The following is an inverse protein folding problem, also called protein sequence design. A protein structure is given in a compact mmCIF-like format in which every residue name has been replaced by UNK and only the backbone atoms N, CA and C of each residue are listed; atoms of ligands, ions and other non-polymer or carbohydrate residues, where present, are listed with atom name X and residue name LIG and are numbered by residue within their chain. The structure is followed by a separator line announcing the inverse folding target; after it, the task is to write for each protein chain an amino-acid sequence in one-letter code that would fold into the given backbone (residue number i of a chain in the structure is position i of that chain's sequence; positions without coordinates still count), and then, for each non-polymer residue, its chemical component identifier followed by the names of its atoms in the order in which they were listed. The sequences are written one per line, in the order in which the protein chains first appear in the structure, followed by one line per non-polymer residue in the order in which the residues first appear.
data_IF_618621841525
#
_entry.id   IF_618621841525
#
_cell.length_a   1.000
_cell.length_b   1.000
_cell.length_c   1.000
_cell.angle_alpha   90.00
_cell.angle_beta   90.00
_cell.angle_gamma   90.00
#
_symmetry.space_group_name_H-M   'P 1'
#
loop_
_entity.id
_entity.type
_entity.pdbx_description
1 polymer ?
#
# COMPACT_ATOMS: atom_id res chain seq x y z
N UNK A 1 -1.76 12.43 10.28
CA UNK A 1 -2.67 12.20 9.65
C UNK A 1 -2.75 13.89 9.49
N UNK A 2 -3.44 14.00 8.52
CA UNK A 2 -3.81 15.75 7.28
C UNK A 2 -4.56 16.13 8.33
N UNK A 3 -4.83 17.51 9.03
CA UNK A 3 -5.47 18.27 9.82
C UNK A 3 -6.71 18.20 9.20
N UNK A 4 -6.80 18.34 7.76
CA UNK A 4 -8.01 18.33 7.10
C UNK A 4 -9.13 17.08 7.73
N UNK A 5 -8.40 15.99 7.40
CA UNK A 5 -8.69 15.20 7.53
C UNK A 5 -8.97 14.61 9.15
N UNK A 6 -8.39 15.09 10.05
CA UNK A 6 -9.07 14.84 11.60
C UNK A 6 -10.21 15.69 12.05
N UNK A 7 -10.29 16.70 11.20
CA UNK A 7 -11.65 18.20 10.90
C UNK A 7 -12.76 16.96 11.25
N UNK A 8 -12.46 16.39 9.85
CA UNK A 8 -14.14 15.74 9.30
C UNK A 8 -14.04 14.79 10.24
N UNK A 9 -13.48 13.63 10.51
CA UNK A 9 -13.31 12.63 11.32
C UNK A 9 -14.23 13.07 12.95
N UNK A 10 -13.46 14.20 13.39
CA UNK A 10 -14.15 15.08 14.72
C UNK A 10 -15.41 15.37 14.48
N UNK A 11 -15.69 16.02 13.29
CA UNK A 11 -17.15 16.73 13.05
C UNK A 11 -18.50 15.29 12.86
N UNK A 12 -17.71 13.90 12.31
CA UNK A 12 -18.76 12.76 12.98
C UNK A 12 -18.87 12.44 13.87
N UNK A 13 -18.07 12.75 15.36
CA UNK A 13 -18.80 12.15 16.54
C UNK A 13 -19.70 13.59 17.55
N UNK A 14 -19.62 14.74 16.54
CA UNK A 14 -20.35 15.48 17.57
C UNK A 14 -19.40 16.06 18.74
N UNK A 15 -18.43 15.79 19.19
CA UNK A 15 -17.73 16.11 20.42
C UNK A 15 -16.83 17.42 20.67
N UNK A 16 -16.49 17.63 21.55
CA UNK A 16 -16.01 19.63 21.69
C UNK A 16 -14.98 18.99 22.15
N UNK A 17 -13.13 19.57 21.44
CA UNK A 17 -12.25 19.31 21.47
C UNK A 17 -11.68 20.01 22.84
N UNK A 18 -10.94 18.62 23.52
CA UNK A 18 -10.33 19.15 24.80
C UNK A 18 -9.27 20.30 24.98
N UNK A 19 -8.67 20.77 24.24
CA UNK A 19 -7.49 21.86 24.05
C UNK A 19 -8.56 23.26 23.60
N UNK A 20 -9.71 22.98 23.17
CA UNK A 20 -10.77 24.12 22.58
C UNK A 20 -12.41 23.96 23.02
N UNK A 21 -12.32 24.01 24.15
CA UNK A 21 -13.82 23.50 24.42
C UNK A 21 -14.76 24.68 24.46
N UNK A 22 -14.34 25.44 23.88
CA UNK A 22 -15.65 27.16 23.56
C UNK A 22 -15.20 27.31 21.92
N UNK A 23 -14.07 26.52 21.55
CA UNK A 23 -14.01 26.75 20.19
C UNK A 23 -14.41 25.65 19.16
N UNK A 24 -13.45 26.09 17.91
CA UNK A 24 -14.08 25.33 16.47
C UNK A 24 -12.76 23.87 16.54
N UNK A 25 -13.21 22.74 16.24
CA UNK A 25 -12.37 21.74 16.13
C UNK A 25 -10.66 21.49 15.68
N UNK A 26 -10.70 23.07 14.39
CA UNK A 26 -9.40 23.43 13.87
C UNK A 26 -8.45 24.02 15.02
N UNK A 27 -8.79 24.71 16.08
CA UNK A 27 -8.09 25.38 16.67
C UNK A 27 -7.89 24.76 17.49
N UNK A 28 -8.49 23.53 18.46
CA UNK A 28 -7.85 22.38 19.04
C UNK A 28 -6.94 21.42 18.50
N UNK A 29 -7.39 21.00 17.05
CA UNK A 29 -6.44 20.35 16.77
C UNK A 29 -4.51 21.06 16.28
N UNK A 30 -5.32 22.01 15.74
CA UNK A 30 -3.64 23.13 15.31
C UNK A 30 -2.83 22.82 17.12
N UNK A 31 -3.52 23.39 18.07
CA UNK A 31 -2.90 23.68 19.38
C UNK A 31 -2.15 22.28 20.18
N UNK A 32 -3.29 21.15 19.59
CA UNK A 32 -2.34 19.32 19.86
C UNK A 32 -1.33 18.99 19.17
N UNK A 33 -1.19 19.31 17.69
CA UNK A 33 0.19 19.15 17.15
C UNK A 33 0.81 19.91 17.70
N UNK A 34 0.89 21.40 17.96
CA UNK A 34 1.83 22.49 18.31
C UNK A 34 2.64 21.41 19.56
N UNK A 35 1.50 21.21 20.36
CA UNK A 35 1.61 20.86 21.73
C UNK A 35 2.58 19.11 21.57
N UNK A 36 2.09 18.42 20.72
CA UNK A 36 2.77 17.14 20.90
C UNK A 36 3.71 17.21 19.83
N UNK A 37 4.09 18.41 18.87
CA UNK A 37 5.77 17.98 18.19
C UNK A 37 7.27 18.05 18.82
N UNK A 38 7.05 18.07 19.88
CA UNK A 38 8.56 17.54 20.74
C UNK A 38 8.68 16.20 20.68
N UNK A 39 7.42 15.63 21.08
CA UNK A 39 7.09 14.13 21.42
C UNK A 39 6.78 13.42 20.12
N UNK A 40 6.72 14.17 18.66
CA UNK A 40 6.62 13.68 17.79
C UNK A 40 7.99 13.76 17.33
N UNK A 41 8.92 14.22 17.24
CA UNK A 41 10.39 14.57 16.87
C UNK A 41 10.95 13.01 17.77
N UNK A 42 10.74 12.57 18.78
CA UNK A 42 11.14 11.31 19.94
C UNK A 42 10.42 9.86 19.27
N UNK A 43 9.75 10.04 18.62
CA UNK A 43 8.76 8.89 18.43
C UNK A 43 9.75 7.70 17.29
N UNK A 44 10.08 6.56 17.90
CA UNK A 44 10.17 6.14 17.18
C UNK A 44 10.10 4.64 15.69
N UNK A 45 8.20 5.24 15.98
CA UNK A 45 7.44 5.16 14.91
C UNK A 45 6.31 5.83 14.59
N UNK A 46 5.89 6.80 12.87
CA UNK A 46 4.82 7.42 12.89
C UNK A 46 3.89 6.92 11.93
N UNK A 47 2.32 6.52 12.13
CA UNK A 47 1.80 6.07 11.56
C UNK A 47 0.46 7.57 11.17
N UNK A 48 1.10 7.26 9.69
CA UNK A 48 0.10 8.54 8.85
C UNK A 48 -1.25 7.51 8.18
N UNK A 49 -2.34 7.69 9.14
CA UNK A 49 -3.62 6.91 9.09
C UNK A 49 -4.65 8.04 8.33
N UNK A 50 -3.81 9.52 7.33
CA UNK A 50 -4.80 9.79 6.71
C UNK A 50 -5.85 9.27 5.77
N UNK A 51 -5.07 8.17 5.21
CA UNK A 51 -5.96 7.29 4.45
C UNK A 51 -6.56 5.81 4.40
N UNK A 52 -6.41 5.30 6.26
CA UNK A 52 -7.00 4.35 6.51
C UNK A 52 -7.99 4.31 7.36
N UNK A 53 -8.84 3.38 6.77
CA UNK A 53 -10.12 2.42 7.59
C UNK A 53 -9.58 2.41 8.93
N UNK A 54 -10.72 2.00 9.66
CA UNK A 54 -10.30 1.46 11.08
C UNK A 54 -9.65 -0.01 10.76
N UNK A 55 -9.87 -0.92 10.13
CA UNK A 55 -9.31 -1.87 9.73
C UNK A 55 -7.83 -1.79 9.24
N UNK A 56 -7.36 -1.18 8.44
CA UNK A 56 -6.18 -0.74 8.00
C UNK A 56 -5.46 -0.62 9.28
N UNK A 57 -5.86 0.44 9.98
CA UNK A 57 -4.73 1.13 11.16
C UNK A 57 -4.95 0.05 12.34
N UNK A 58 -5.72 -1.32 12.20
CA UNK A 58 -5.78 -2.24 12.82
C UNK A 58 -4.55 -2.84 12.51
N UNK A 59 -4.43 -3.70 11.50
CA UNK A 59 -3.72 -4.81 10.53
C UNK A 59 -1.81 -3.85 10.33
N UNK A 60 -1.90 -2.80 10.55
CA UNK A 60 -0.78 -1.38 10.53
C UNK A 60 -0.43 -1.82 11.68
N UNK A 61 -0.73 -1.93 13.07
CA UNK A 61 -0.60 -1.80 14.68
C UNK A 61 -0.12 -3.23 15.17
N UNK A 62 -0.80 -4.21 14.20
CA UNK A 62 -0.28 -5.29 14.43
C UNK A 62 0.85 -5.72 13.65
N UNK A 63 0.92 -5.51 12.36
CA UNK A 63 2.44 -5.46 11.69
C UNK A 63 3.55 -4.43 12.60
N UNK A 64 3.33 -3.79 13.57
CA UNK A 64 4.21 -2.72 13.98
C UNK A 64 4.78 -3.67 15.03
N UNK A 65 3.83 -4.59 16.09
CA UNK A 65 3.85 -4.48 17.05
C UNK A 65 3.38 -6.10 17.28
N UNK A 66 3.16 -6.66 16.65
CA UNK A 66 3.06 -8.24 17.13
C UNK A 66 4.60 -8.92 17.86
N UNK A 67 5.03 -9.07 18.69
CA UNK A 67 6.04 -10.15 19.36
C UNK A 67 5.21 -11.31 19.68
N UNK A 68 6.03 -12.03 19.68
CA UNK A 68 5.35 -13.41 19.83
C UNK A 68 6.33 -14.79 19.21
N UNK A 69 6.80 -14.44 17.99
CA UNK A 69 6.76 -15.23 17.36
C UNK A 69 8.47 -14.88 16.43
N UNK A 70 9.51 -15.07 16.57
CA UNK A 70 11.25 -15.05 15.80
C UNK A 70 10.68 -13.73 14.71
N UNK A 71 10.59 -12.29 14.53
CA UNK A 71 9.81 -11.49 13.84
C UNK A 71 9.96 -12.24 12.31
N UNK A 72 8.98 -12.60 11.86
CA UNK A 72 8.54 -13.05 10.21
C UNK A 72 8.49 -11.58 10.10
N UNK A 73 9.73 -11.07 9.16
CA UNK A 73 9.15 -9.63 8.23
C UNK A 73 8.07 -10.10 7.30
N UNK A 74 7.25 -9.03 7.80
CA UNK A 74 6.28 -8.73 7.19
C UNK A 74 6.22 -8.38 5.79
N UNK A 75 5.76 -9.02 4.59
CA UNK A 75 5.63 -8.63 3.63
C UNK A 75 4.32 -8.53 2.84
N UNK A 76 4.55 -6.74 2.09
CA UNK A 76 3.15 -6.11 1.63
C UNK A 76 3.83 -5.99 -0.12
N UNK A 77 2.74 -6.50 -0.58
CA UNK A 77 2.69 -6.14 -2.24
C UNK A 77 1.82 -5.42 -2.90
N UNK A 78 1.65 -4.55 -3.26
CA UNK A 78 0.56 -2.93 -3.35
C UNK A 78 0.95 -2.86 -4.96
N UNK A 79 0.06 -2.78 -6.09
CA UNK A 79 -0.37 -2.25 -6.96
C UNK A 79 -0.56 -0.78 -6.91
N UNK A 80 -0.01 -0.14 -8.04
CA UNK A 80 -0.50 1.69 -8.06
C UNK A 80 -0.24 2.04 -9.42
N UNK A 81 -0.61 3.39 -9.32
CA UNK A 81 -1.28 4.22 -10.73
C UNK A 81 -0.17 5.23 -10.54
N UNK A 82 0.76 5.34 -11.27
CA UNK A 82 1.83 6.56 -11.38
C UNK A 82 1.06 7.62 -11.52
N UNK A 83 0.10 7.92 -12.25
CA UNK A 83 -0.32 8.71 -12.75
C UNK A 83 -1.76 9.61 -11.16
N UNK A 84 -1.47 8.96 -10.29
CA UNK A 84 -1.93 8.84 -8.97
C UNK A 84 -0.90 9.24 -8.03
N UNK A 85 0.52 9.37 -8.35
CA UNK A 85 1.80 9.40 -7.43
C UNK A 85 2.23 8.56 -6.35
N UNK A 86 3.38 8.03 -6.48
CA UNK A 86 3.54 6.88 -5.88
C UNK A 86 3.08 6.70 -3.93
N UNK A 87 2.72 5.79 -3.70
CA UNK A 87 2.22 5.51 -2.61
C UNK A 87 3.41 5.75 -1.22
N UNK A 88 2.70 6.51 -0.54
CA UNK A 88 3.53 6.37 1.15
C UNK A 88 4.08 5.19 1.88
N UNK A 89 5.24 5.11 2.51
CA UNK A 89 5.75 4.25 3.05
C UNK A 89 6.24 2.76 2.31
N UNK A 90 6.60 3.18 1.03
CA UNK A 90 6.84 2.11 0.18
C UNK A 90 8.90 1.97 0.48
N UNK A 91 9.23 0.41 0.62
CA UNK A 91 10.56 0.50 0.50
C UNK A 91 11.16 0.49 -0.75
N UNK A 92 10.08 -0.44 -1.52
CA UNK A 92 10.85 -0.85 -3.46
C UNK A 92 9.70 -0.06 -4.29
N UNK A 93 10.33 0.32 -5.17
CA UNK A 93 9.00 0.44 -6.40
C UNK A 93 9.61 0.36 -7.84
N UNK A 94 8.64 -0.71 -8.42
CA UNK A 94 9.08 -1.40 -9.42
C UNK A 94 8.47 -0.97 -10.47
N UNK A 95 9.05 -0.13 -11.73
CA UNK A 95 8.29 0.05 -12.89
C UNK A 95 7.85 -0.49 -13.97
N UNK A 96 6.53 -1.60 -14.24
CA UNK A 96 6.01 -2.00 -14.88
C UNK A 96 5.60 -1.31 -16.74
N UNK A 97 5.75 -0.28 -16.51
CA UNK A 97 5.01 0.51 -17.87
C UNK A 97 5.93 0.13 -19.34
N UNK A 98 6.69 -0.27 -19.20
CA UNK A 98 7.14 -0.84 -20.49
C UNK A 98 6.62 -2.14 -20.44
N UNK A 99 5.86 -2.98 -19.76
CA UNK A 99 5.47 -4.12 -20.56
C UNK A 99 3.94 -4.36 -21.64
N UNK A 100 3.79 -5.15 -22.04
CA UNK A 100 2.52 -5.30 -23.32
C UNK A 100 1.25 -4.77 -22.70
N UNK A 101 0.58 -3.71 -23.35
CA UNK A 101 -0.45 -2.82 -22.79
C UNK A 101 -1.52 -3.37 -23.05
N UNK A 102 -2.48 -4.37 -21.83
CA UNK A 102 -3.75 -4.83 -22.18
C UNK A 102 -4.76 -3.56 -22.53
N UNK A 103 -4.71 -2.16 -22.12
CA UNK A 103 -5.79 -1.21 -22.77
C UNK A 103 -6.03 -1.08 -24.06
N UNK A 104 -5.28 -1.26 -25.18
CA UNK A 104 -4.90 -1.24 -26.65
C UNK A 104 -5.97 -2.41 -27.33
N UNK A 105 -6.42 -3.55 -25.93
CA UNK A 105 -6.70 -4.81 -27.00
C UNK A 105 -8.45 -4.22 -26.10
N UNK A 106 -8.87 -4.66 -27.17
CA UNK A 106 -10.53 -4.19 -26.83
C UNK A 106 -11.52 -5.11 -25.92
N UNK A 107 -11.13 -6.83 -25.83
CA UNK A 107 -11.10 -7.59 -25.27
C UNK A 107 -10.81 -7.45 -23.59
N UNK A 108 -9.76 -6.68 -23.33
CA UNK A 108 -8.82 -6.33 -22.06
C UNK A 108 -9.11 -5.68 -21.18
N UNK A 109 -9.44 -4.30 -22.14
CA UNK A 109 -9.37 -2.72 -22.08
C UNK A 109 -10.49 -2.94 -20.10
N UNK A 110 -11.62 -3.19 -19.93
CA UNK A 110 -12.48 -3.22 -19.12
C UNK A 110 -12.16 -4.47 -18.26
N UNK A 111 -11.08 -5.26 -18.25
CA UNK A 111 -10.58 -6.33 -17.13
C UNK A 111 -9.45 -5.55 -16.26
N UNK A 112 -9.41 -6.50 -15.29
CA UNK A 112 -8.27 -6.32 -14.59
C UNK A 112 -6.95 -6.92 -14.29
N UNK A 113 -5.92 -6.80 -13.80
CA UNK A 113 -5.27 -7.57 -13.91
C UNK A 113 -5.15 -8.99 -12.96
N UNK A 114 -6.23 -9.41 -12.43
CA UNK A 114 -6.28 -10.83 -11.80
C UNK A 114 -7.39 -11.45 -12.75
N UNK A 115 -7.56 -11.41 -14.14
CA UNK A 115 -8.26 -11.74 -14.91
C UNK A 115 -6.98 -12.59 -15.68
N UNK A 116 -7.57 -13.87 -16.23
CA UNK A 116 -6.74 -14.74 -16.89
C UNK A 116 -6.17 -14.03 -18.08
N UNK A 117 -6.97 -13.95 -19.08
CA UNK A 117 -6.70 -13.39 -19.88
C UNK A 117 -5.91 -12.01 -20.20
N UNK A 118 -5.71 -11.08 -19.35
CA UNK A 118 -5.36 -10.33 -19.03
C UNK A 118 -3.65 -10.47 -18.54
N UNK A 119 -3.79 -11.29 -18.10
CA UNK A 119 -2.06 -12.19 -17.28
C UNK A 119 -1.52 -12.87 -18.32
N UNK A 120 -2.12 -13.80 -19.34
CA UNK A 120 -1.83 -14.35 -20.57
C UNK A 120 -1.05 -13.66 -21.27
N UNK A 121 -2.16 -12.15 -22.07
CA UNK A 121 -1.17 -11.13 -22.70
C UNK A 121 -0.41 -10.60 -22.18
N UNK A 122 -0.48 -10.45 -20.84
CA UNK A 122 1.15 -9.69 -20.23
C UNK A 122 2.29 -10.89 -20.57
N UNK A 123 1.96 -12.08 -20.28
CA UNK A 123 3.27 -12.94 -19.50
C UNK A 123 3.73 -13.60 -21.33
N UNK A 124 3.01 -13.04 -22.48
CA UNK A 124 3.45 -13.57 -23.58
C UNK A 124 4.47 -12.05 -24.15
N UNK A 125 4.71 -11.13 -23.23
CA UNK A 125 5.50 -10.28 -23.40
C UNK A 125 6.83 -11.17 -23.17
N UNK A 126 7.72 -10.84 -24.26
CA UNK A 126 9.27 -11.51 -24.50
C UNK A 126 10.15 -11.16 -23.24
N UNK A 127 9.66 -9.63 -22.67
CA UNK A 127 10.30 -8.85 -22.09
C UNK A 127 9.58 -9.27 -20.24
N UNK A 128 8.73 -10.05 -20.11
CA UNK A 128 7.95 -10.15 -19.16
C UNK A 128 9.16 -11.19 -17.67
N UNK A 129 8.92 -12.70 -18.42
CA UNK A 129 9.90 -13.42 -17.81
C UNK A 129 11.24 -13.55 -17.31
N UNK A 130 12.10 -12.73 -17.96
CA UNK A 130 13.54 -12.37 -17.79
C UNK A 130 13.08 -11.07 -16.20
N UNK A 131 12.88 -10.21 -16.75
CA UNK A 131 12.42 -9.01 -15.78
C UNK A 131 11.77 -9.94 -14.18
N UNK A 132 10.73 -10.53 -14.18
CA UNK A 132 10.32 -11.08 -12.99
C UNK A 132 10.99 -11.98 -12.57
N UNK A 133 12.00 -12.72 -13.06
CA UNK A 133 12.71 -13.75 -12.65
C UNK A 133 14.04 -12.92 -11.56
N UNK A 134 14.45 -11.93 -12.31
CA UNK A 134 14.86 -10.40 -11.83
C UNK A 134 15.13 -10.13 -10.52
N UNK A 135 13.23 -9.21 -10.69
CA UNK A 135 12.97 -8.63 -9.74
C UNK A 135 12.82 -9.70 -8.49
N UNK A 136 12.11 -11.04 -8.75
CA UNK A 136 12.23 -11.96 -7.45
C UNK A 136 13.21 -12.77 -7.11
N UNK A 137 14.34 -12.86 -7.49
CA UNK A 137 15.70 -13.27 -7.12
C UNK A 137 16.14 -11.89 -6.20
N UNK A 138 15.95 -10.80 -6.89
CA UNK A 138 16.46 -9.28 -6.06
C UNK A 138 15.30 -9.44 -4.79
N UNK A 139 14.38 -9.08 -4.66
CA UNK A 139 13.69 -9.69 -3.13
C UNK A 139 14.26 -10.71 -2.35
N UNK A 140 14.02 -12.29 -3.30
CA UNK A 140 14.15 -13.22 -2.38
C UNK A 140 15.41 -13.04 -1.73
N UNK A 141 16.73 -12.23 -2.28
CA UNK A 141 18.04 -12.36 -2.01
C UNK A 141 18.39 -10.75 -0.72
N UNK A 142 16.74 -10.25 -0.79
CA UNK A 142 16.86 -8.97 0.28
C UNK A 142 16.17 -8.98 1.51
N UNK A 143 15.24 -10.43 1.47
CA UNK A 143 14.77 -10.87 2.12
C UNK A 143 14.95 -10.92 3.61
N UNK A 144 16.30 -11.97 3.68
CA UNK A 144 17.23 -11.98 4.72
C UNK A 144 17.66 -11.19 5.42
N UNK A 145 18.43 -10.50 4.61
CA UNK A 145 19.15 -8.83 5.39
C UNK A 145 18.24 -8.26 5.70
N UNK A 146 17.25 -7.86 5.05
CA UNK A 146 16.22 -6.97 5.84
C UNK A 146 15.72 -7.26 7.19
N UNK A 147 15.59 -9.20 7.34
CA UNK A 147 15.00 -9.09 8.68
C UNK A 147 16.15 -9.37 9.70
N UNK A 148 17.39 -9.56 9.38
CA UNK A 148 18.86 -9.49 10.01
C UNK A 148 18.71 -8.13 10.42
N UNK A 149 18.45 -6.84 9.59
CA UNK A 149 19.01 -5.56 10.32
C UNK A 149 17.77 -5.55 10.60
N UNK A 150 16.91 -6.34 11.58
CA UNK A 150 15.13 -5.84 12.31
C UNK A 150 14.80 -5.40 11.78
N UNK A 151 14.14 -5.15 10.24
CA UNK A 151 13.00 -4.65 9.63
C UNK A 151 11.84 -5.74 10.05
N UNK A 152 10.79 -4.78 10.45
CA UNK A 152 9.60 -5.77 10.63
C UNK A 152 8.33 -5.76 9.91
N UNK A 153 8.69 -5.00 8.84
CA UNK A 153 7.85 -4.78 7.05
C UNK A 153 8.77 -5.02 6.25
N UNK A 154 8.49 -4.92 5.00
CA UNK A 154 9.21 -4.75 3.58
C UNK A 154 7.83 -4.34 2.64
N UNK A 155 8.20 -3.28 2.26
CA UNK A 155 6.55 -3.04 1.42
C UNK A 155 7.10 -2.90 -0.20
N UNK A 156 6.63 -3.85 -1.45
CA UNK A 156 7.02 -3.35 -2.71
C UNK A 156 5.79 -2.97 -2.90
N UNK A 157 5.91 -1.96 -4.19
CA UNK A 157 5.52 -1.46 -5.15
C UNK A 157 5.12 -1.26 -6.51
N UNK A 158 4.40 -2.19 -6.88
CA UNK A 158 4.43 -2.44 -8.44
C UNK A 158 3.87 -1.49 -8.98
N UNK A 159 4.27 -0.90 -10.33
CA UNK A 159 3.71 0.68 -10.85
C UNK A 159 3.30 0.74 -12.24
N UNK A 160 2.12 0.72 -12.79
CA UNK A 160 1.87 1.17 -14.11
C UNK A 160 1.10 2.37 -14.05
N UNK A 161 0.59 2.89 -15.73
CA UNK A 161 0.04 3.85 -15.68
C UNK A 161 -0.83 4.18 -15.37
N UNK A 162 -2.49 3.42 -15.29
CA UNK A 162 -3.31 3.37 -14.71
C UNK A 162 -3.66 2.20 -13.65
N UNK A 163 -2.87 1.49 -12.81
CA UNK A 163 -3.01 0.81 -11.91
C UNK A 163 -3.85 -0.28 -11.92
N UNK A 164 -4.47 -0.56 -12.74
CA UNK A 164 -5.48 -1.99 -13.27
C UNK A 164 -4.83 -2.66 -13.77
N UNK A 165 -3.74 -2.55 -14.65
CA UNK A 165 -3.93 -4.54 -15.55
C UNK A 165 -2.49 -4.58 -15.22
N UNK A 166 -1.40 -4.03 -15.79
CA UNK A 166 0.03 -4.64 -15.96
C UNK A 166 0.74 -4.91 -14.35
N UNK A 167 0.35 -3.35 -12.82
CA UNK A 167 0.84 -3.64 -11.83
C UNK A 167 0.10 -4.51 -11.15
N UNK A 168 -1.35 -4.25 -11.38
CA UNK A 168 -2.42 -5.41 -10.37
C UNK A 168 -1.51 -7.26 -11.09
N UNK A 169 -1.86 -7.29 -12.06
CA UNK A 169 -0.75 -8.63 -12.93
C UNK A 169 -0.08 -8.96 -12.00
N UNK A 170 1.22 -8.11 -12.01
CA UNK A 170 2.44 -8.50 -11.77
C UNK A 170 2.83 -8.42 -10.00
N UNK A 171 1.72 -7.80 -9.23
CA UNK A 171 1.76 -7.39 -7.83
C UNK A 171 1.36 -9.00 -7.36
N UNK A 172 0.08 -9.55 -7.92
CA UNK A 172 -0.09 -11.08 -7.56
C UNK A 172 0.66 -12.14 -7.91
N UNK A 173 1.22 -12.06 -9.24
CA UNK A 173 2.67 -13.04 -9.57
C UNK A 173 3.73 -13.02 -8.68
N UNK A 174 3.91 -11.72 -8.40
CA UNK A 174 5.05 -11.93 -7.15
C UNK A 174 4.44 -11.81 -5.32
N UNK A 175 3.36 -11.56 -5.45
CA UNK A 175 2.93 -12.46 -4.10
C UNK A 175 2.70 -13.78 -3.95
N UNK A 176 2.19 -14.29 -5.38
CA UNK A 176 2.14 -15.93 -5.22
C UNK A 176 3.60 -16.54 -5.09
N UNK A 177 4.14 -15.97 -5.94
CA UNK A 177 5.82 -16.86 -5.86
C UNK A 177 6.64 -16.49 -4.47
N UNK A 178 6.05 -15.11 -4.00
CA UNK A 178 7.03 -15.03 -2.62
C UNK A 178 6.05 -16.26 -1.86
N UNK A 179 4.79 -16.26 -1.84
CA UNK A 179 4.13 -17.16 -0.80
C UNK A 179 4.31 -18.64 -1.10
N UNK A 180 4.77 -18.91 -2.07
CA UNK A 180 5.30 -20.23 -2.45
C UNK A 180 6.67 -21.12 -1.90
N UNK A 181 7.43 -19.51 -1.79
CA UNK A 181 8.62 -19.74 -0.98
C UNK A 181 8.33 -19.78 0.42
N UNK A 182 7.49 -19.26 1.06
CA UNK A 182 6.75 -19.61 2.33
C UNK A 182 6.58 -18.66 3.30
N UNK A 183 6.77 -17.45 2.69
CA UNK A 183 6.55 -15.99 3.02
C UNK A 183 4.89 -15.64 3.54
N UNK A 184 4.67 -15.05 4.53
CA UNK A 184 3.23 -14.26 4.46
C UNK A 184 3.18 -12.98 3.97
N UNK A 185 2.98 -12.96 2.75
CA UNK A 185 2.46 -11.91 2.03
C UNK A 185 0.95 -11.38 1.64
N UNK A 186 1.04 -9.78 2.02
CA UNK A 186 -0.53 -9.35 2.09
C UNK A 186 -0.29 -8.65 0.64
N UNK A 187 -1.30 -8.77 -0.07
CA UNK A 187 -1.76 -7.85 -1.89
C UNK A 187 -2.40 -7.19 -1.22
N UNK A 188 -2.56 -5.95 -1.91
CA UNK A 188 -3.24 -4.23 -1.81
C UNK A 188 -3.09 -4.33 -3.34
N UNK A 189 -4.13 -3.80 -3.98
CA UNK A 189 -4.87 -3.02 -5.32
C UNK A 189 -5.44 -1.40 -5.20
N UNK A 190 -4.21 -0.31 -4.91
CA UNK A 190 -4.91 0.69 -4.33
C UNK A 190 -6.06 1.23 -5.48
N UNK A 191 -6.00 1.19 -6.81
CA UNK A 191 -6.72 2.00 -7.69
C UNK A 191 -8.59 0.91 -7.69
N UNK A 192 -8.60 -0.63 -7.69
CA UNK A 192 -9.10 -1.38 -7.74
C UNK A 192 -10.43 -1.33 -6.34
N UNK A 193 -9.80 -1.26 -4.93
CA UNK A 193 -10.24 -0.16 -4.00
C UNK A 193 -11.27 0.46 -4.27
N UNK A 194 -10.17 1.81 -4.73
CA UNK A 194 -11.28 3.08 -4.75
C UNK A 194 -12.56 2.78 -5.46
N UNK A 195 -12.33 1.71 -6.45
CA UNK A 195 -13.45 1.87 -7.83
C UNK A 195 -14.58 1.26 -6.75
N UNK A 196 -14.22 -0.48 -6.10
CA UNK A 196 -15.01 -0.80 -5.24
C UNK A 196 -16.14 -0.28 -4.16
N UNK A 197 -15.26 0.82 -3.47
CA UNK A 197 -15.70 2.26 -2.79
C UNK A 197 -16.58 3.32 -3.36
N UNK A 198 -16.19 3.42 -5.13
CA UNK A 198 -17.16 4.16 -5.61
C UNK A 198 -18.67 3.86 -5.74
N UNK A 199 -19.05 2.27 -5.73
CA UNK A 199 -19.64 1.64 -6.48
C UNK A 199 -20.63 0.71 -5.50
N UNK A 200 -20.21 1.26 -4.25
CA UNK A 200 -20.70 0.84 -2.82
C UNK A 200 -21.74 1.93 -2.41
N UNK A 201 -21.57 2.82 -2.95
CA UNK A 201 -22.24 4.10 -2.40
C UNK A 201 -23.52 4.29 -3.52
N UNK A 202 -23.65 3.90 -4.22
CA UNK A 202 -25.03 4.01 -5.20
C UNK A 202 -25.54 3.44 -4.86
#
# INVERSE_FOLDING_TARGET
CHPDVLIRRYSETRRRHPLAPSETPNVGITREMELLEPIRGMADFVIDTTAMTPHDLRAEIDRVFAEGTRSQLALSVESFSFKRGLPRGVDMVFDVRFLANPHWQPGLRDRDGRDPEVGAYIRDDARYADFFEKVLDLIDSLIPAYREEGKTALTIAIGCTGGQHRSVFVAEELANALAEKGWQVSTRHRELERWGNLHRKK
#
